data_IF_146044337121
#
_entry.id   IF_146044337121
#
_cell.length_a   1.000
_cell.length_b   1.000
_cell.length_c   1.000
_cell.angle_alpha   90.00
_cell.angle_beta   90.00
_cell.angle_gamma   90.00
#
_symmetry.space_group_name_H-M   'P 1'
#
loop_
_entity.id
_entity.type
_entity.pdbx_description
1 polymer ?
#
# COMPACT_ATOMS: atom_id res chain seq x y z
N UNK A 1 -32.39 -0.16 5.72
CA UNK A 1 -31.53 0.08 6.36
C UNK A 1 -30.52 0.67 5.06
N UNK A 2 -30.39 1.83 5.20
CA UNK A 2 -29.66 2.45 4.19
C UNK A 2 -28.47 3.75 4.13
N UNK A 3 -28.43 3.82 5.30
CA UNK A 3 -27.33 4.71 5.66
C UNK A 3 -25.75 4.47 5.51
N UNK A 4 -25.33 3.35 5.47
CA UNK A 4 -23.97 2.77 5.46
C UNK A 4 -23.26 3.38 4.70
N UNK A 5 -23.95 3.08 3.18
CA UNK A 5 -23.30 3.26 1.99
C UNK A 5 -22.71 4.68 1.53
N UNK A 6 -23.90 6.11 1.87
CA UNK A 6 -23.85 6.82 1.21
C UNK A 6 -23.02 7.63 2.19
N UNK A 7 -23.23 7.76 3.43
CA UNK A 7 -21.82 7.71 5.03
C UNK A 7 -20.52 8.08 3.76
N UNK A 8 -20.05 6.83 3.89
CA UNK A 8 -19.05 6.28 3.07
C UNK A 8 -18.55 7.22 2.35
N UNK A 9 -19.19 6.93 0.87
CA UNK A 9 -19.32 7.99 -0.55
C UNK A 9 -19.42 9.67 -0.57
N UNK A 10 -20.22 9.90 0.76
CA UNK A 10 -19.63 11.49 1.07
C UNK A 10 -18.18 11.50 1.84
N UNK A 11 -17.82 10.77 2.68
CA UNK A 11 -16.43 10.76 3.19
C UNK A 11 -15.34 10.65 2.04
N UNK A 12 -15.60 9.63 1.19
CA UNK A 12 -14.51 9.66 -0.07
C UNK A 12 -14.59 11.14 -1.35
N UNK A 13 -15.31 11.21 -0.76
CA UNK A 13 -15.71 12.48 -1.94
C UNK A 13 -15.06 13.58 -0.96
N UNK A 14 -15.21 14.27 0.01
CA UNK A 14 -14.00 14.64 1.12
C UNK A 14 -12.54 14.85 0.64
N UNK A 15 -12.21 13.48 1.04
CA UNK A 15 -11.37 12.49 1.08
C UNK A 15 -10.82 13.07 -0.43
N UNK A 16 -11.14 13.33 -1.88
CA UNK A 16 -10.88 13.37 -3.25
C UNK A 16 -10.66 14.79 -3.25
N UNK A 17 -11.65 15.66 -2.91
CA UNK A 17 -11.37 17.35 -2.24
C UNK A 17 -10.08 17.90 -1.98
N UNK A 18 -9.74 16.79 -0.60
CA UNK A 18 -8.56 17.43 -0.08
C UNK A 18 -6.74 16.60 -0.93
N UNK A 19 -7.42 15.74 -1.56
CA UNK A 19 -6.05 15.62 -2.67
C UNK A 19 -6.59 16.24 -3.59
N UNK A 20 -7.33 17.09 -4.11
CA UNK A 20 -6.94 17.95 -5.17
C UNK A 20 -6.36 19.46 -4.63
N UNK A 21 -6.84 19.22 -3.48
CA UNK A 21 -6.30 20.87 -2.97
C UNK A 21 -4.86 20.36 -2.43
N UNK A 22 -4.29 19.75 -2.34
CA UNK A 22 -2.53 19.26 -2.83
C UNK A 22 -1.92 18.88 -3.62
N UNK A 23 -2.88 19.32 -4.79
CA UNK A 23 -2.36 19.29 -6.39
C UNK A 23 -2.09 17.51 -6.82
N UNK A 24 -2.96 16.66 -6.32
CA UNK A 24 -3.49 15.33 -6.78
C UNK A 24 -4.18 15.69 -7.87
N UNK A 25 -3.86 14.54 -9.02
CA UNK A 25 -5.15 14.70 -10.01
C UNK A 25 -5.80 13.34 -9.89
N UNK A 26 -7.19 13.66 -10.06
CA UNK A 26 -7.62 12.15 -10.07
C UNK A 26 -8.71 12.26 -11.35
N UNK A 27 -8.20 11.27 -12.13
CA UNK A 27 -8.82 11.08 -13.34
C UNK A 27 -9.84 10.17 -13.78
N UNK A 28 -9.96 9.27 -12.88
CA UNK A 28 -11.71 8.75 -12.60
C UNK A 28 -11.86 8.79 -11.24
N UNK A 29 -12.88 8.97 -10.60
CA UNK A 29 -13.36 9.30 -9.16
C UNK A 29 -14.20 7.97 -8.68
N UNK A 30 -14.70 7.37 -9.72
CA UNK A 30 -15.19 5.86 -9.20
C UNK A 30 -14.19 5.05 -8.96
N UNK A 31 -12.90 5.10 -9.96
CA UNK A 31 -11.85 3.98 -9.18
C UNK A 31 -11.13 4.42 -7.80
N UNK A 32 -11.17 5.99 -7.50
CA UNK A 32 -10.78 6.38 -6.61
C UNK A 32 -11.61 5.73 -5.47
N UNK A 33 -12.94 6.27 -5.17
CA UNK A 33 -13.83 5.70 -4.23
C UNK A 33 -13.64 3.93 -4.19
N UNK A 34 -13.61 3.48 -5.12
CA UNK A 34 -13.82 1.59 -5.22
C UNK A 34 -11.97 1.52 -3.97
N UNK A 35 -10.97 2.13 -4.82
CA UNK A 35 -9.63 2.17 -4.57
C UNK A 35 -9.56 2.50 -2.60
N UNK A 36 -10.08 3.39 -2.45
CA UNK A 36 -10.38 3.87 -0.87
C UNK A 36 -11.52 3.23 0.11
N UNK A 37 -12.34 2.38 -0.99
CA UNK A 37 -13.06 1.35 0.06
C UNK A 37 -12.35 0.37 0.37
N UNK A 38 -11.88 -0.13 -0.77
CA UNK A 38 -10.81 -1.56 -0.62
C UNK A 38 -9.83 -1.31 0.00
N UNK A 39 -9.15 -0.64 0.07
CA UNK A 39 -7.96 -0.47 0.68
C UNK A 39 -7.09 0.76 2.47
N UNK A 40 -8.35 1.19 2.07
CA UNK A 40 -8.56 2.52 3.00
C UNK A 40 -7.83 3.69 2.39
N UNK A 41 -8.22 4.90 2.79
CA UNK A 41 -7.31 6.28 2.45
C UNK A 41 -5.79 6.82 2.78
N UNK A 42 -5.77 6.10 4.36
CA UNK A 42 -4.62 6.08 4.96
C UNK A 42 -3.08 5.26 4.25
N UNK A 43 -4.14 4.24 3.80
CA UNK A 43 -3.09 3.05 3.54
C UNK A 43 -2.51 3.51 2.05
N UNK A 44 -3.38 3.94 1.28
CA UNK A 44 -3.06 4.15 -0.07
C UNK A 44 -2.60 5.87 -0.13
N UNK A 45 -2.79 6.92 0.29
CA UNK A 45 -2.75 8.47 0.23
C UNK A 45 -2.02 8.82 1.55
N UNK A 46 -1.88 8.78 2.47
CA UNK A 46 -1.54 9.27 3.61
C UNK A 46 0.22 8.47 4.04
N UNK A 47 0.30 7.33 3.44
CA UNK A 47 1.75 6.73 3.71
C UNK A 47 2.41 6.85 2.53
N UNK A 48 1.75 7.29 1.20
CA UNK A 48 2.75 7.40 0.35
C UNK A 48 2.68 8.28 -0.33
N UNK A 49 1.68 9.55 -0.17
CA UNK A 49 1.77 11.35 -0.50
C UNK A 49 3.22 12.51 -1.04
N UNK A 50 3.99 11.67 0.22
CA UNK A 50 4.96 12.43 0.35
C UNK A 50 6.28 11.77 -0.07
N UNK A 51 6.41 10.71 -0.93
CA UNK A 51 6.86 10.00 -2.00
C UNK A 51 7.16 11.03 -3.04
N UNK A 52 5.76 11.69 -3.30
CA UNK A 52 5.35 12.78 -4.42
C UNK A 52 5.46 14.06 -4.13
N UNK A 53 5.97 14.54 -3.03
CA UNK A 53 6.02 16.32 -2.93
C UNK A 53 7.45 16.29 -2.91
N UNK A 54 7.36 17.83 -3.84
CA UNK A 54 9.08 18.08 -4.37
C UNK A 54 9.79 18.42 -3.09
N UNK A 55 10.91 18.39 -3.40
CA UNK A 55 12.11 19.06 -1.80
C UNK A 55 11.36 20.87 -1.85
N UNK A 56 11.34 21.22 -0.71
CA UNK A 56 10.65 22.10 -0.11
C UNK A 56 9.63 22.70 -0.33
N UNK A 57 8.48 22.15 -1.11
CA UNK A 57 7.50 22.26 -1.45
C UNK A 57 6.12 21.70 -0.45
N UNK A 58 5.23 22.32 -0.12
CA UNK A 58 3.71 22.27 0.66
C UNK A 58 3.14 21.22 -0.45
N UNK A 59 3.44 20.98 -1.78
CA UNK A 59 3.02 20.71 -2.91
C UNK A 59 3.00 19.37 -3.72
N UNK A 60 2.17 18.46 -3.97
CA UNK A 60 3.07 17.41 -4.77
C UNK A 60 3.60 17.80 -6.25
N UNK A 61 4.45 17.38 -6.79
CA UNK A 61 4.81 17.02 -8.37
C UNK A 61 3.90 17.58 -8.89
N UNK A 62 3.95 18.43 -10.02
CA UNK A 62 2.99 18.71 -10.88
C UNK A 62 2.76 17.65 -11.54
N UNK A 63 1.42 17.08 -12.14
CA UNK A 63 0.55 16.31 -13.24
C UNK A 63 0.90 14.49 -12.48
N UNK A 64 1.23 14.89 -11.13
CA UNK A 64 0.90 13.50 -9.60
C UNK A 64 -0.67 13.23 -10.10
N UNK A 65 -0.92 11.76 -10.40
CA UNK A 65 -2.04 10.85 -10.55
C UNK A 65 -2.02 10.26 -9.53
N UNK A 66 -3.80 10.12 -8.93
CA UNK A 66 -4.73 9.12 -7.96
C UNK A 66 -3.75 7.80 -8.35
N UNK A 67 -3.68 7.50 -9.75
CA UNK A 67 -3.69 6.37 -10.15
C UNK A 67 -1.94 5.99 -10.01
N UNK A 68 -0.81 6.93 -10.16
CA UNK A 68 0.67 7.02 -10.06
C UNK A 68 0.55 6.61 -8.62
N UNK A 69 0.02 6.99 -7.65
CA UNK A 69 0.07 7.25 -5.83
C UNK A 69 -0.53 5.22 -5.63
N UNK A 70 -1.45 4.97 -6.50
CA UNK A 70 -1.87 3.75 -6.25
C UNK A 70 -1.16 2.55 -6.66
N UNK A 71 -0.63 2.93 -8.01
CA UNK A 71 0.54 2.03 -8.53
C UNK A 71 2.03 1.95 -7.54
N UNK A 72 2.18 2.65 -7.04
CA UNK A 72 3.35 3.31 -5.90
C UNK A 72 2.75 1.79 -4.77
N UNK A 73 1.67 2.54 -4.30
CA UNK A 73 1.38 1.62 -3.63
C UNK A 73 1.38 -0.16 -3.36
N UNK A 74 0.82 -0.60 -4.71
CA UNK A 74 1.17 -1.89 -4.90
C UNK A 74 1.91 -2.99 -5.65
N UNK A 75 3.03 -1.28 -6.06
CA UNK A 75 4.36 -1.70 -5.87
C UNK A 75 4.89 -2.15 -5.04
N UNK A 76 5.05 -1.63 -3.69
CA UNK A 76 5.34 -2.19 -2.11
C UNK A 76 4.55 -2.78 -1.93
N UNK A 77 3.27 -3.09 -1.67
CA UNK A 77 2.84 -4.02 -1.39
C UNK A 77 3.18 -5.88 -2.01
N UNK A 78 3.29 -5.64 -3.36
CA UNK A 78 4.32 -6.80 -3.82
C UNK A 78 5.40 -6.89 -3.23
N UNK A 79 6.45 -5.67 -3.34
CA UNK A 79 7.54 -5.95 -2.88
C UNK A 79 7.79 -6.83 -1.26
N UNK A 80 6.73 -6.17 -0.27
CA UNK A 80 6.70 -6.76 0.59
C UNK A 80 6.50 -8.26 0.81
N UNK A 81 5.23 -8.81 -0.02
CA UNK A 81 4.58 -10.03 -0.28
C UNK A 81 5.75 -10.94 -0.21
N UNK A 82 7.00 -10.98 -1.65
CA UNK A 82 7.79 -11.32 -2.15
C UNK A 82 8.60 -11.46 -1.23
N UNK A 83 9.59 -10.22 -0.56
CA UNK A 83 10.37 -10.70 0.94
C UNK A 83 9.87 -11.49 2.05
N UNK A 84 8.35 -11.19 2.21
CA UNK A 84 8.16 -12.02 3.31
C UNK A 84 8.11 -13.77 2.54
N UNK A 85 7.64 -13.70 1.51
CA UNK A 85 7.83 -15.65 1.19
C UNK A 85 9.32 -16.03 0.99
N UNK A 86 10.56 -14.90 0.86
CA UNK A 86 11.19 -15.11 0.57
C UNK A 86 12.04 -15.49 1.44
N UNK A 87 11.94 -14.46 2.64
CA UNK A 87 11.63 -14.88 4.28
C UNK A 87 11.90 -16.33 5.16
N UNK A 88 10.30 -16.47 4.37
CA UNK A 88 9.62 -18.04 4.77
C UNK A 88 10.16 -18.84 4.53
N UNK A 89 10.49 -19.20 3.30
CA UNK A 89 11.30 -20.05 2.26
C UNK A 89 12.82 -20.55 2.88
N UNK A 90 13.21 -18.93 3.21
CA UNK A 90 14.88 -19.53 3.92
C UNK A 90 14.47 -19.62 5.47
N UNK A 91 13.56 -19.33 5.90
CA UNK A 91 13.09 -19.90 7.54
C UNK A 91 12.94 -21.41 7.50
N UNK A 92 12.49 -21.86 6.70
CA UNK A 92 12.23 -23.45 6.36
C UNK A 92 13.76 -24.05 6.23
N UNK A 93 14.16 -23.66 5.02
CA UNK A 93 15.24 -24.42 4.89
C UNK A 93 16.33 -24.71 5.46
N UNK A 94 16.48 -23.06 6.27
CA UNK A 94 17.24 -22.95 7.13
C UNK A 94 17.09 -24.40 8.24
N UNK A 95 15.61 -24.23 8.58
CA UNK A 95 15.33 -25.23 10.38
C UNK A 95 15.54 -26.42 9.69
N UNK A 96 15.38 -27.22 8.31
CA UNK A 96 15.73 -28.81 7.87
C UNK A 96 16.84 -28.93 8.05
N UNK A 97 17.79 -27.77 7.29
CA UNK A 97 19.29 -28.05 7.61
C UNK A 97 20.01 -28.19 8.84
N UNK A 98 19.21 -27.64 9.79
CA UNK A 98 19.50 -27.24 11.21
C UNK A 98 19.09 -28.99 11.79
N UNK A 99 18.39 -29.33 11.63
CA UNK A 99 17.42 -30.50 12.14
C UNK A 99 18.43 -32.04 11.29
N UNK A 100 18.68 -31.90 9.96
CA UNK A 100 19.69 -32.41 9.88
C UNK A 100 21.12 -32.59 10.44
N UNK A 101 21.60 -31.68 10.76
CA UNK A 101 23.01 -31.76 11.04
C UNK A 101 22.41 -32.00 12.75
N UNK A 102 21.65 -31.79 13.48
CA UNK A 102 21.45 -32.26 14.75
C UNK A 102 21.12 -33.49 14.62
N UNK A 103 20.66 -34.85 13.60
CA UNK A 103 20.51 -36.13 14.08
C UNK A 103 21.76 -36.52 13.80
N UNK A 104 22.52 -35.79 12.62
CA UNK A 104 23.66 -36.37 12.15
C UNK A 104 24.87 -36.84 13.81
N UNK A 105 24.32 -35.49 14.18
CA UNK A 105 25.54 -35.71 16.07
C UNK A 105 25.10 -36.03 16.99
N UNK A 106 23.48 -36.65 16.78
CA UNK A 106 22.75 -37.06 18.24
C UNK A 106 22.77 -38.87 17.54
N UNK A 107 22.90 -39.00 16.78
CA UNK A 107 22.79 -40.33 16.20
C UNK A 107 24.62 -40.92 16.72
N UNK A 108 25.55 -40.40 17.08
CA UNK A 108 27.16 -40.81 17.30
C UNK A 108 27.08 -40.86 18.95
#
# INVERSE_FOLDING_TARGET
MTKSNNDFEDIARWRMDFCRESGVTINDEEYFIDKVQTYGYREIIYQYLDHFIENDSEKVRPNTTFEEIYAFYQLDQRLKNEALIDLQLFEQTFKATLIDVIELYVAH
#
